data_IF_723681199193
#
_entry.id   IF_723681199193
#
_cell.length_a   1.000
_cell.length_b   1.000
_cell.length_c   1.000
_cell.angle_alpha   90.00
_cell.angle_beta   90.00
_cell.angle_gamma   90.00
#
_symmetry.space_group_name_H-M   'P 1'
#
loop_
_entity.id
_entity.type
_entity.pdbx_description
1 polymer ?
#
# COMPACT_ATOMS: atom_id res chain seq x y z
N UNK A 1 -19.45 -6.00 41.96
CA UNK A 1 -18.56 -7.31 41.50
C UNK A 1 -18.41 -6.83 40.01
N UNK A 2 -16.72 -6.26 39.64
CA UNK A 2 -16.62 -6.08 38.51
C UNK A 2 -16.72 -7.17 37.28
N UNK A 3 -16.70 -6.62 35.89
CA UNK A 3 -16.28 -7.57 35.06
C UNK A 3 -15.91 -6.59 33.81
N UNK A 4 -14.79 -6.42 34.18
CA UNK A 4 -13.97 -5.84 32.95
C UNK A 4 -13.67 -6.14 32.06
N UNK A 5 -13.63 -5.63 30.87
CA UNK A 5 -13.36 -6.07 29.51
C UNK A 5 -12.07 -6.83 29.45
N UNK A 6 -12.29 -7.80 28.59
CA UNK A 6 -11.45 -9.25 28.21
C UNK A 6 -11.46 -9.13 26.70
N UNK A 7 -11.36 -8.27 25.67
CA UNK A 7 -11.20 -8.64 24.43
C UNK A 7 -9.79 -7.48 23.91
N UNK A 8 -8.82 -7.78 24.57
CA UNK A 8 -7.80 -7.01 24.15
C UNK A 8 -6.98 -8.17 23.57
N UNK A 9 -6.41 -8.75 22.77
CA UNK A 9 -5.81 -9.47 22.12
C UNK A 9 -3.71 -8.67 22.17
N UNK A 10 -3.04 -9.20 22.77
CA UNK A 10 -2.00 -8.77 23.27
C UNK A 10 -0.96 -8.67 21.92
N UNK A 11 -1.10 -6.94 21.29
CA UNK A 11 -0.87 -6.60 20.17
C UNK A 11 1.00 -6.60 20.62
N UNK A 12 1.43 -7.77 20.32
CA UNK A 12 3.14 -7.45 20.40
C UNK A 12 3.43 -5.89 20.11
N UNK A 13 4.37 -4.85 21.23
CA UNK A 13 5.14 -4.08 20.43
C UNK A 13 5.69 -3.73 19.17
N UNK A 14 6.06 -4.63 18.91
CA UNK A 14 6.89 -4.48 17.36
C UNK A 14 5.90 -4.79 16.56
N UNK A 15 4.28 -4.86 16.77
CA UNK A 15 3.44 -4.98 15.85
C UNK A 15 2.83 -3.41 16.12
N UNK A 16 2.49 -3.31 17.35
CA UNK A 16 2.01 -1.46 17.36
C UNK A 16 3.13 -0.43 16.88
N UNK A 17 4.38 -0.68 16.97
CA UNK A 17 5.76 0.17 16.11
C UNK A 17 5.53 -0.29 14.94
N UNK A 18 5.18 -1.15 14.04
CA UNK A 18 4.87 -0.99 12.89
C UNK A 18 3.00 -0.79 12.39
N UNK A 19 2.22 -0.82 13.19
CA UNK A 19 0.86 -0.38 12.66
C UNK A 19 1.22 1.59 12.78
N UNK A 20 1.93 1.80 13.83
CA UNK A 20 2.05 3.24 13.96
C UNK A 20 2.81 3.69 12.74
N UNK A 21 3.99 3.42 12.31
CA UNK A 21 4.73 3.59 11.01
C UNK A 21 3.75 2.94 10.20
N UNK A 22 3.10 2.40 9.56
CA UNK A 22 2.21 2.15 8.69
C UNK A 22 0.65 2.85 8.83
N UNK A 23 0.67 3.54 9.80
CA UNK A 23 -0.67 4.19 9.95
C UNK A 23 -1.21 5.30 8.35
N UNK A 24 -1.98 5.36 7.92
CA UNK A 24 -2.71 5.99 6.82
C UNK A 24 -1.93 7.43 6.89
N UNK A 25 -1.84 8.38 7.86
CA UNK A 25 -1.46 9.63 8.09
C UNK A 25 0.06 9.89 8.09
N UNK A 26 0.80 9.05 7.96
CA UNK A 26 2.39 9.02 7.65
C UNK A 26 2.47 8.30 6.40
N UNK A 27 2.42 7.40 6.05
CA UNK A 27 2.93 6.92 4.75
C UNK A 27 1.91 6.57 3.38
N UNK A 28 0.81 7.15 3.14
CA UNK A 28 0.02 7.47 2.35
C UNK A 28 0.65 7.82 0.78
N UNK A 29 1.62 9.31 1.23
CA UNK A 29 2.07 9.72 -0.04
C UNK A 29 3.57 8.75 -0.26
N UNK A 30 4.27 7.90 0.76
CA UNK A 30 5.40 6.66 0.08
C UNK A 30 4.46 5.58 -0.59
N UNK A 31 3.26 5.57 -0.28
CA UNK A 31 2.67 4.21 -0.95
C UNK A 31 2.03 4.53 -2.39
N UNK A 32 1.61 5.91 -2.72
CA UNK A 32 1.27 6.68 -3.71
C UNK A 32 3.04 6.35 -4.48
N UNK A 33 3.58 7.19 -4.11
CA UNK A 33 4.95 6.65 -4.95
C UNK A 33 5.49 5.83 -5.21
N UNK A 34 4.98 4.69 -4.80
CA UNK A 34 6.11 2.87 -4.38
C UNK A 34 5.00 2.76 -5.75
N UNK A 35 3.38 2.72 -6.05
CA UNK A 35 2.77 2.64 -6.67
C UNK A 35 3.17 2.87 -7.90
N UNK A 36 2.91 4.66 -8.28
CA UNK A 36 3.90 5.12 -9.30
C UNK A 36 5.38 4.44 -9.77
N UNK A 37 6.27 4.10 -9.31
CA UNK A 37 7.36 3.93 -9.51
C UNK A 37 7.14 2.35 -10.09
N UNK A 38 6.36 1.59 -9.69
CA UNK A 38 5.72 0.14 -9.90
C UNK A 38 5.10 -0.11 -11.55
N UNK A 39 4.52 1.52 -11.65
CA UNK A 39 3.29 1.44 -13.00
C UNK A 39 4.53 1.77 -14.25
N UNK A 40 5.38 2.92 -13.66
CA UNK A 40 6.79 3.38 -14.56
C UNK A 40 7.56 2.10 -14.81
N UNK A 41 8.15 1.37 -13.66
CA UNK A 41 8.90 -0.02 -14.30
C UNK A 41 8.12 -0.88 -15.00
N UNK A 42 7.11 -1.15 -14.95
CA UNK A 42 6.16 -2.13 -15.78
C UNK A 42 6.18 -1.32 -17.13
N UNK A 43 5.94 -0.34 -17.38
CA UNK A 43 5.59 0.32 -18.71
C UNK A 43 7.13 0.49 -19.46
N UNK A 44 8.76 0.66 -18.39
CA UNK A 44 9.68 0.49 -19.24
C UNK A 44 10.03 -0.65 -19.73
N UNK A 45 9.91 -1.82 -18.90
CA UNK A 45 9.24 -3.18 -18.63
C UNK A 45 9.03 -3.66 -20.46
N UNK A 46 7.65 -2.68 -20.46
CA UNK A 46 6.94 -3.24 -21.63
C UNK A 46 7.60 -2.66 -22.90
N UNK A 47 8.18 -1.49 -23.20
CA UNK A 47 9.07 -0.83 -24.23
C UNK A 47 10.39 -1.92 -24.38
N UNK A 48 10.98 -2.27 -23.46
CA UNK A 48 11.91 -3.28 -23.16
C UNK A 48 11.36 -4.69 -23.79
N UNK A 49 10.46 -5.20 -23.43
CA UNK A 49 10.36 -5.98 -24.20
C UNK A 49 9.46 -5.89 -25.54
N UNK A 50 9.04 -4.74 -26.08
CA UNK A 50 8.56 -4.44 -27.47
C UNK A 50 9.60 -4.58 -28.34
N UNK A 51 10.86 -3.53 -27.53
CA UNK A 51 12.38 -3.35 -28.49
C UNK A 51 12.97 -5.06 -28.51
N UNK A 52 12.88 -5.79 -27.59
CA UNK A 52 13.66 -7.28 -27.48
C UNK A 52 12.42 -8.43 -28.33
N UNK A 53 11.55 -8.35 -28.77
CA UNK A 53 10.52 -8.56 -29.99
C UNK A 53 11.03 -8.24 -31.34
N UNK A 54 11.47 -6.58 -31.36
CA UNK A 54 11.90 -6.06 -32.75
C UNK A 54 13.34 -6.69 -33.00
N UNK A 55 14.00 -7.15 -31.95
CA UNK A 55 15.76 -7.47 -31.84
C UNK A 55 15.59 -9.26 -32.29
N UNK A 56 14.61 -9.86 -32.56
CA UNK A 56 14.60 -11.05 -32.35
C UNK A 56 15.39 -11.96 -31.32
N UNK A 57 16.07 -11.49 -30.64
CA UNK A 57 16.90 -11.80 -29.30
C UNK A 57 16.10 -13.37 -28.41
N UNK A 58 15.97 -14.39 -28.93
CA UNK A 58 15.07 -15.25 -28.12
C UNK A 58 15.57 -15.20 -26.70
N UNK A 59 17.08 -14.83 -26.44
CA UNK A 59 17.49 -14.91 -24.69
C UNK A 59 16.71 -13.79 -24.45
N UNK A 60 17.47 -12.13 -24.41
CA UNK A 60 16.49 -11.45 -23.98
C UNK A 60 15.24 -11.02 -24.14
N UNK A 61 14.35 -12.02 -25.03
CA UNK A 61 12.93 -11.80 -24.79
C UNK A 61 12.27 -12.17 -23.69
N UNK A 62 12.93 -13.68 -23.16
CA UNK A 62 12.76 -14.38 -21.97
C UNK A 62 13.25 -14.18 -20.94
N UNK A 63 14.37 -12.97 -20.59
CA UNK A 63 14.67 -12.21 -19.46
C UNK A 63 13.57 -11.34 -19.42
N UNK A 64 13.75 -10.84 -20.06
CA UNK A 64 12.40 -9.23 -20.12
C UNK A 64 11.06 -9.62 -19.66
N UNK A 65 10.58 -10.64 -20.57
CA UNK A 65 9.93 -11.24 -19.79
C UNK A 65 9.37 -11.99 -18.41
N UNK A 66 10.92 -12.96 -17.68
CA UNK A 66 10.49 -12.76 -16.50
C UNK A 66 10.76 -11.21 -15.87
N UNK A 67 11.37 -10.70 -15.94
CA UNK A 67 11.29 -9.50 -15.60
C UNK A 67 10.31 -8.74 -15.20
N UNK A 68 9.33 -8.83 -16.32
CA UNK A 68 7.88 -8.09 -16.08
C UNK A 68 6.46 -8.96 -15.24
N UNK A 69 7.42 -10.55 -15.31
CA UNK A 69 7.01 -11.57 -14.10
C UNK A 69 6.97 -11.28 -12.62
N UNK A 70 7.90 -10.96 -12.72
CA UNK A 70 8.52 -10.34 -10.97
C UNK A 70 7.35 -8.94 -10.95
N UNK A 71 7.73 -7.95 -11.52
CA UNK A 71 7.46 -6.66 -11.36
C UNK A 71 6.02 -6.81 -11.27
N UNK A 72 4.74 -7.62 -11.79
CA UNK A 72 3.50 -8.00 -12.03
C UNK A 72 3.53 -8.33 -10.35
N UNK A 73 4.02 -9.57 -10.41
CA UNK A 73 4.14 -10.44 -8.73
C UNK A 73 4.04 -9.42 -7.73
N UNK A 74 5.11 -8.93 -7.70
CA UNK A 74 5.71 -7.90 -6.37
C UNK A 74 4.82 -6.35 -6.86
N UNK A 75 3.83 -6.21 -7.85
CA UNK A 75 2.79 -5.44 -7.93
C UNK A 75 1.54 -5.91 -7.24
N UNK A 76 1.07 -6.73 -7.26
CA UNK A 76 -0.17 -7.97 -6.31
C UNK A 76 0.42 -7.53 -5.48
N UNK A 77 1.45 -8.28 -4.54
CA UNK A 77 1.65 -8.50 -3.63
C UNK A 77 1.59 -7.19 -2.29
N UNK A 78 2.25 -5.87 -3.02
CA UNK A 78 2.06 -5.07 -2.41
C UNK A 78 0.35 -4.36 -2.53
N UNK A 79 -0.30 -4.35 -3.93
CA UNK A 79 -1.55 -4.19 -3.70
C UNK A 79 -2.04 -5.01 -2.44
N UNK A 80 -2.24 -6.55 -2.33
CA UNK A 80 -2.38 -7.02 -1.18
C UNK A 80 -1.99 -6.65 0.13
N UNK A 81 -1.03 -6.68 0.51
CA UNK A 81 -0.38 -5.69 1.40
C UNK A 81 -0.78 -4.62 1.96
N UNK A 82 -0.90 -3.81 1.25
CA UNK A 82 -1.83 -2.28 1.26
C UNK A 82 -3.44 -2.52 1.49
N UNK A 83 -4.09 -3.78 0.96
CA UNK A 83 -5.31 -3.91 1.33
C UNK A 83 -5.28 -4.22 2.64
N UNK A 84 -4.76 -5.39 2.94
CA UNK A 84 -4.42 -6.10 4.19
C UNK A 84 -4.21 -5.06 5.65
N UNK A 85 -3.39 -4.41 5.76
CA UNK A 85 -2.96 -2.85 6.05
C UNK A 85 -3.81 -2.25 6.38
N UNK A 86 -4.61 -2.00 5.55
CA UNK A 86 -5.77 -1.04 6.37
C UNK A 86 -5.32 0.36 5.93
N UNK A 87 -5.50 1.17 4.66
CA UNK A 87 -6.02 2.41 4.67
C UNK A 87 -7.16 2.95 5.44
N UNK A 88 -7.23 3.03 6.62
CA UNK A 88 -7.67 3.89 7.28
C UNK A 88 -8.40 4.80 6.60
N UNK A 89 -9.45 4.65 6.49
CA UNK A 89 -10.19 5.94 4.89
C UNK A 89 -10.17 7.54 6.68
N UNK A 90 -9.56 8.29 5.49
CA UNK A 90 -9.34 9.37 6.39
C UNK A 90 -10.70 10.06 7.27
N UNK A 91 -11.78 9.55 6.34
CA UNK A 91 -12.90 9.76 7.47
C UNK A 91 -13.42 9.47 8.22
N UNK A 92 -12.88 8.13 8.61
CA UNK A 92 -12.72 7.65 9.61
C UNK A 92 -11.89 8.22 11.20
N UNK A 93 -10.62 8.88 10.62
CA UNK A 93 -9.57 9.21 11.14
C UNK A 93 -9.91 10.75 11.44
N UNK A 94 -10.60 11.55 10.97
CA UNK A 94 -11.19 12.90 11.22
C UNK A 94 -12.53 12.52 11.84
N UNK A 95 -13.58 11.75 11.88
CA UNK A 95 -14.60 11.35 12.45
C UNK A 95 -14.40 10.60 14.15
N UNK A 96 -12.75 10.33 14.44
CA UNK A 96 -12.07 9.47 15.58
C UNK A 96 -11.38 10.70 16.33
N UNK A 97 -10.99 11.58 15.27
CA UNK A 97 -10.16 12.85 16.01
C UNK A 97 -11.27 14.04 16.62
N UNK A 98 -12.36 14.04 17.00
CA UNK A 98 -13.89 14.90 16.79
C UNK A 98 -13.25 16.04 15.89
N UNK A 99 -12.59 16.35 15.03
CA UNK A 99 -12.59 17.24 13.90
C UNK A 99 -13.44 17.61 13.51
N UNK A 100 -14.42 17.23 13.40
CA UNK A 100 -15.88 18.05 12.76
C UNK A 100 -15.96 18.85 13.57
N UNK A 101 -16.00 20.24 13.05
CA UNK A 101 -16.68 20.99 13.65
C UNK A 101 -18.11 21.31 14.09
N UNK A 102 -18.59 20.75 15.44
CA UNK A 102 -19.72 20.90 15.72
C UNK A 102 -20.07 22.47 15.79
N UNK A 103 -20.55 23.07 15.02
CA UNK A 103 -21.25 24.32 14.97
C UNK A 103 -22.55 24.55 15.37
N UNK A 104 -22.28 24.38 16.90
CA UNK A 104 -23.10 24.62 17.42
C UNK A 104 -23.44 25.51 17.95
N UNK A 105 -24.71 26.14 17.00
CA UNK A 105 -25.38 27.67 17.38
C UNK A 105 -25.75 27.59 18.62
N UNK A 106 -24.85 29.38 19.08
CA UNK A 106 -24.91 29.87 20.42
C UNK A 106 -26.61 30.81 19.74
N UNK A 107 -27.55 30.68 20.57
CA UNK A 107 -28.06 31.37 20.86
C UNK A 107 -27.61 32.60 21.78
#
# INVERSE_FOLDING_TARGET
MEKEQSAGGDISSAQAVLLGALAPGVNGPTWSTLKLTFLMLGLCLALMLGLAFSSTDSSLILHVAFLVLIAITLFLLLNWFLEQTGLVSVERQMQEMDLIPNNRKRE
#
